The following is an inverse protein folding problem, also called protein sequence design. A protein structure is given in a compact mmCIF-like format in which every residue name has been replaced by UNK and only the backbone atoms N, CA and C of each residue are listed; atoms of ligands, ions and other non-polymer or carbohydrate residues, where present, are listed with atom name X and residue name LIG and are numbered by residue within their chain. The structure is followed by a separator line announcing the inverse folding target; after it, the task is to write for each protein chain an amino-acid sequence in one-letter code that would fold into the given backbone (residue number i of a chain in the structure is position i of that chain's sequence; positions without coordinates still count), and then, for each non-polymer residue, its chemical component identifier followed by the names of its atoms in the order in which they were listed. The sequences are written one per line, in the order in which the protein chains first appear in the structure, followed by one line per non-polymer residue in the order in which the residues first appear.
data_IF_333575056084
#
_entry.id   IF_333575056084
#
_cell.length_a   1.000
_cell.length_b   1.000
_cell.length_c   1.000
_cell.angle_alpha   90.00
_cell.angle_beta   90.00
_cell.angle_gamma   90.00
#
_symmetry.space_group_name_H-M   'P 1'
#
loop_
_entity.id
_entity.type
_entity.pdbx_description
1 polymer ?
#
# COMPACT_ATOMS: atom_id res chain seq x y z
N UNK A 1 -21.66 -9.01 -1.02
CA UNK A 1 -20.57 -8.82 -0.90
C UNK A 1 -20.79 -7.73 -0.08
N UNK A 2 -19.43 -7.74 0.89
CA UNK A 2 -19.34 -6.81 1.79
C UNK A 2 -19.42 -5.30 1.63
N UNK A 3 -18.99 -4.56 2.26
CA UNK A 3 -18.93 -2.95 2.24
C UNK A 3 -17.62 -2.88 1.91
N UNK A 4 -16.48 -3.40 2.51
CA UNK A 4 -15.10 -3.40 2.31
C UNK A 4 -14.96 -3.97 0.82
N UNK A 5 -15.56 -5.13 0.27
CA UNK A 5 -15.64 -5.95 -1.06
C UNK A 5 -15.92 -4.93 -1.99
N UNK A 6 -16.78 -4.02 -2.15
CA UNK A 6 -17.55 -3.01 -2.90
C UNK A 6 -16.56 -1.90 -2.79
N UNK A 7 -15.75 -1.28 -1.61
CA UNK A 7 -14.80 -0.22 -1.80
C UNK A 7 -13.74 -0.78 -2.74
N UNK A 8 -13.05 -2.13 -2.50
CA UNK A 8 -11.96 -2.53 -3.18
C UNK A 8 -12.42 -2.76 -4.49
N UNK A 9 -13.44 -2.79 -5.10
CA UNK A 9 -14.39 -3.26 -6.64
C UNK A 9 -14.08 -1.44 -6.99
N UNK A 10 -14.39 -0.64 -6.28
CA UNK A 10 -14.61 0.45 -6.90
C UNK A 10 -13.04 1.55 -7.07
N UNK A 11 -12.19 0.88 -5.93
CA UNK A 11 -10.94 1.42 -6.05
C UNK A 11 -10.21 0.74 -7.05
N UNK A 12 -10.25 0.07 -7.53
CA UNK A 12 -9.59 -0.87 -8.33
C UNK A 12 -10.17 -0.48 -9.93
N UNK A 13 -11.54 -0.24 -9.67
CA UNK A 13 -11.64 0.40 -10.93
C UNK A 13 -11.53 1.58 -11.17
N UNK A 14 -11.87 2.92 -10.36
CA UNK A 14 -11.05 4.05 -10.75
C UNK A 14 -9.37 4.15 -10.75
N UNK A 15 -9.00 3.63 -10.11
CA UNK A 15 -7.66 3.20 -10.26
C UNK A 15 -7.11 2.84 -12.02
N UNK A 16 -8.15 1.56 -12.75
CA UNK A 16 -7.78 1.55 -13.61
C UNK A 16 -8.56 2.45 -15.16
N UNK A 17 -9.00 3.46 -14.27
CA UNK A 17 -9.57 4.24 -15.26
C UNK A 17 -8.35 5.62 -15.88
N UNK A 18 -7.59 5.91 -14.73
CA UNK A 18 -6.58 6.17 -14.52
C UNK A 18 -5.42 6.16 -15.53
N UNK A 19 -5.42 4.34 -16.31
CA UNK A 19 -4.41 4.19 -17.27
C UNK A 19 -3.50 4.31 -16.18
N UNK A 20 -2.64 3.83 -15.39
CA UNK A 20 -1.42 3.48 -14.57
C UNK A 20 -0.50 3.08 -15.31
N UNK A 21 0.97 3.52 -15.45
CA UNK A 21 1.69 3.30 -16.17
C UNK A 21 1.99 1.68 -15.89
N UNK A 22 2.57 0.71 -16.59
CA UNK A 22 3.22 -0.66 -16.14
C UNK A 22 4.32 -0.55 -14.96
N UNK A 23 4.74 -0.97 -14.23
CA UNK A 23 5.34 -0.71 -13.35
C UNK A 23 5.10 -0.22 -11.59
N UNK A 24 5.89 0.42 -11.15
CA UNK A 24 5.44 0.99 -10.20
C UNK A 24 5.95 2.52 -10.64
N UNK A 25 5.04 2.97 -10.54
CA UNK A 25 4.67 4.76 -11.12
C UNK A 25 4.68 5.42 -9.70
N UNK A 26 4.99 6.81 -9.40
CA UNK A 26 4.86 8.05 -8.84
C UNK A 26 3.81 8.49 -9.03
N UNK A 27 3.10 9.03 -8.55
CA UNK A 27 1.89 10.18 -8.58
C UNK A 27 2.33 11.01 -8.21
N UNK A 28 1.27 12.46 -8.40
CA UNK A 28 1.51 14.02 -7.84
C UNK A 28 1.57 14.28 -6.82
N UNK A 29 0.31 12.99 -6.27
CA UNK A 29 0.43 12.85 -4.79
C UNK A 29 1.92 12.34 -4.18
N UNK A 30 2.23 13.23 -3.38
CA UNK A 30 3.93 12.87 -3.09
C UNK A 30 3.54 11.42 -1.59
N UNK A 31 4.45 10.77 -1.92
CA UNK A 31 4.86 9.66 -1.41
C UNK A 31 3.64 8.42 -2.27
N UNK A 32 3.14 8.61 -2.66
CA UNK A 32 1.64 8.14 -3.04
C UNK A 32 2.13 7.64 -4.45
N UNK A 33 1.98 6.15 -4.62
CA UNK A 33 2.79 5.44 -5.59
C UNK A 33 1.83 4.30 -6.10
N UNK A 34 1.31 3.69 -7.16
CA UNK A 34 0.86 2.89 -8.20
C UNK A 34 1.62 1.81 -8.68
N UNK A 35 0.99 0.49 -8.44
CA UNK A 35 1.99 -0.77 -8.90
C UNK A 35 0.96 -1.53 -9.59
N UNK A 36 1.36 -1.65 -11.54
CA UNK A 36 0.80 -2.50 -12.06
C UNK A 36 1.92 -3.24 -12.97
N UNK A 37 1.07 -4.44 -13.10
CA UNK A 37 1.82 -6.08 -13.52
C UNK A 37 0.77 -6.29 -14.34
N UNK A 38 1.07 -6.78 -15.89
CA UNK A 38 0.17 -7.54 -16.43
C UNK A 38 0.84 -9.12 -16.58
N UNK A 39 1.93 -9.30 -15.91
CA UNK A 39 2.47 -10.73 -16.04
C UNK A 39 3.26 -10.64 -14.88
N UNK A 40 3.42 -11.87 -14.01
CA UNK A 40 4.44 -12.22 -12.98
C UNK A 40 5.68 -11.57 -13.01
N UNK A 41 5.84 -10.81 -12.26
CA UNK A 41 7.02 -9.81 -11.89
C UNK A 41 8.12 -11.18 -11.68
N UNK A 42 9.26 -11.12 -11.83
CA UNK A 42 10.13 -12.27 -11.10
C UNK A 42 11.02 -11.41 -9.82
N UNK A 43 11.31 -12.00 -8.82
CA UNK A 43 11.97 -11.30 -7.63
C UNK A 43 12.52 -10.21 -7.99
N UNK A 44 11.91 -8.95 -6.91
CA UNK A 44 12.93 -7.42 -7.67
C UNK A 44 13.12 -7.39 -6.30
N UNK A 45 15.00 -6.52 -5.47
CA UNK A 45 15.05 -6.41 -4.89
C UNK A 45 14.58 -4.90 -4.38
N UNK A 46 13.90 -4.32 -3.37
CA UNK A 46 13.79 -2.72 -3.39
C UNK A 46 14.55 -2.73 -1.20
N UNK A 47 15.10 -1.33 -1.44
CA UNK A 47 15.03 -0.45 -0.29
C UNK A 47 13.95 -0.66 0.18
N UNK A 48 13.07 -1.34 1.23
CA UNK A 48 11.88 -0.63 1.76
C UNK A 48 11.76 0.77 2.32
N UNK A 49 10.52 1.43 2.22
CA UNK A 49 10.38 2.87 3.18
C UNK A 49 9.86 2.09 4.20
N UNK A 50 9.24 3.24 5.13
CA UNK A 50 7.76 3.04 6.14
C UNK A 50 7.03 3.36 5.17
N UNK A 51 6.10 2.44 5.21
CA UNK A 51 4.63 2.78 4.12
C UNK A 51 3.51 1.72 4.32
N UNK A 52 2.48 1.91 4.23
CA UNK A 52 1.14 1.10 4.03
C UNK A 52 0.88 0.75 2.17
N UNK A 53 0.32 -0.21 2.54
CA UNK A 53 0.34 -0.85 0.71
C UNK A 53 -1.07 -1.38 1.21
N UNK A 54 -1.76 -1.38 0.14
CA UNK A 54 -3.02 -2.30 -0.16
C UNK A 54 -2.98 -3.30 -1.77
N UNK A 55 -3.13 -4.45 -1.93
CA UNK A 55 -3.24 -4.73 -3.16
C UNK A 55 -4.82 -4.97 -3.38
N UNK A 56 -5.28 -4.29 -4.59
CA UNK A 56 -6.31 -4.80 -5.36
C UNK A 56 -6.87 -5.21 -6.32
N UNK A 57 -6.03 -6.08 -6.46
CA UNK A 57 -5.77 -7.82 -7.58
C UNK A 57 -4.37 -8.23 -7.83
N UNK A 58 -4.55 -9.24 -7.70
CA UNK A 58 -3.89 -10.40 -7.37
C UNK A 58 -2.98 -10.56 -6.46
N UNK A 59 -1.69 -10.98 -6.29
CA UNK A 59 -1.21 -11.84 -4.97
C UNK A 59 0.30 -11.39 -5.06
N UNK A 60 0.78 -10.74 -4.06
CA UNK A 60 1.89 -10.20 -3.64
C UNK A 60 2.76 -11.31 -2.82
N UNK A 61 4.04 -11.96 -3.11
CA UNK A 61 4.97 -12.24 -1.88
C UNK A 61 6.16 -11.28 -1.81
N UNK A 62 6.31 -11.27 -0.35
CA UNK A 62 7.58 -10.12 0.16
C UNK A 62 8.35 -11.30 0.99
N UNK A 63 10.19 -11.20 0.88
CA UNK A 63 10.87 -11.70 1.75
C UNK A 63 11.52 -10.28 2.28
N UNK A 64 11.74 -10.62 3.99
CA UNK A 64 12.26 -9.47 4.18
C UNK A 64 12.99 -10.52 5.54
N UNK A 65 14.25 -10.33 6.11
CA UNK A 65 14.76 -10.12 6.84
C UNK A 65 14.68 -12.31 7.34
N UNK A 66 14.54 -12.81 5.70
CA UNK A 66 14.31 -14.37 5.85
C UNK A 66 13.24 -14.60 5.95
N UNK A 67 12.20 -13.76 6.39
CA UNK A 67 10.37 -14.04 6.58
C UNK A 67 9.99 -14.37 4.99
N UNK A 68 9.22 -15.24 4.96
CA UNK A 68 8.23 -15.01 3.85
C UNK A 68 6.76 -14.95 3.81
N UNK A 69 6.27 -13.44 3.81
CA UNK A 69 5.25 -13.27 4.37
C UNK A 69 4.24 -12.85 2.49
N UNK A 70 3.29 -13.42 2.06
CA UNK A 70 2.22 -13.45 1.20
C UNK A 70 0.94 -12.33 1.19
N UNK A 71 0.52 -11.93 0.65
CA UNK A 71 -1.03 -11.78 0.81
C UNK A 71 -1.76 -11.04 -0.41
N UNK A 72 -2.72 -10.97 -0.72
CA UNK A 72 -3.43 -10.53 -1.58
C UNK A 72 -4.66 -9.81 -1.83
N UNK A 73 -5.57 -9.42 -2.50
CA UNK A 73 -6.42 -8.75 -2.87
C UNK A 73 -7.57 -8.06 -1.85
N UNK A 74 -7.20 -7.19 -1.04
CA UNK A 74 -8.33 -6.82 -0.13
C UNK A 74 -7.32 -6.78 1.60
N UNK A 75 -5.83 -7.57 1.37
CA UNK A 75 -5.00 -7.27 2.64
C UNK A 75 -4.38 -6.36 2.81
N UNK A 76 -3.84 -5.42 3.84
CA UNK A 76 -2.60 -4.47 3.73
C UNK A 76 -1.24 -4.98 3.70
N UNK A 77 -0.38 -3.86 4.30
CA UNK A 77 0.51 -4.28 4.29
C UNK A 77 1.63 -3.58 4.90
N UNK A 78 1.72 -3.22 6.06
CA UNK A 78 2.61 -1.68 6.83
C UNK A 78 3.95 -2.26 6.93
N UNK A 79 4.86 -1.25 6.66
CA UNK A 79 5.89 -1.42 6.66
C UNK A 79 6.53 -0.72 8.04
N UNK A 80 6.67 -0.63 8.75
CA UNK A 80 7.30 0.55 9.81
C UNK A 80 8.98 0.62 9.93
N UNK A 81 9.59 -0.14 9.00
CA UNK A 81 11.04 -0.18 8.83
C UNK A 81 11.76 0.02 7.32
N UNK A 82 12.46 0.66 7.22
CA UNK A 82 13.31 0.86 5.98
C UNK A 82 14.30 -0.73 5.75
N UNK A 83 13.63 -1.98 5.44
CA UNK A 83 14.27 -2.78 5.44
C UNK A 83 14.65 -3.12 3.85
N UNK A 84 16.09 -3.82 3.47
CA UNK A 84 16.00 -4.43 2.36
C UNK A 84 14.78 -5.40 2.20
N UNK A 85 14.39 -5.85 1.46
CA UNK A 85 13.36 -6.69 0.92
C UNK A 85 13.16 -7.47 -0.68
N UNK A 86 12.80 -8.51 -0.95
CA UNK A 86 12.68 -8.61 -1.89
C UNK A 86 10.87 -8.99 -2.63
N UNK A 87 10.43 -8.61 -3.69
CA UNK A 87 8.86 -9.45 -3.92
C UNK A 87 8.97 -9.73 -5.37
N UNK A 88 7.31 -9.83 -5.57
CA UNK A 88 7.42 -11.35 -6.16
C UNK A 88 5.69 -10.37 -6.22
N UNK A 89 5.38 -10.16 -7.63
CA UNK A 89 4.03 -10.07 -8.04
C UNK A 89 3.24 -11.68 -8.20
N UNK A 90 2.31 -11.99 -8.24
CA UNK A 90 1.94 -13.26 -8.76
C UNK A 90 0.15 -13.46 -8.85
N UNK A 91 -0.10 -14.30 -10.41
CA UNK A 91 -1.55 -14.35 -10.41
C UNK A 91 -1.85 -12.80 -11.00
N UNK A 92 -1.07 -12.12 -12.20
CA UNK A 92 -0.90 -11.19 -12.88
C UNK A 92 -1.25 -11.83 -14.56
N UNK A 93 -1.68 -10.44 -15.32
CA UNK A 93 -2.19 -11.09 -16.56
C UNK A 93 -2.76 -9.85 -17.28
N UNK A 94 -2.94 -9.36 -18.24
CA UNK A 94 -2.89 -8.36 -19.18
C UNK A 94 -4.62 -7.89 -18.78
N UNK A 95 -5.34 -9.11 -18.64
CA UNK A 95 -7.00 -9.29 -18.23
C UNK A 95 -7.63 -8.97 -17.15
N UNK A 96 -6.36 -9.53 -16.19
CA UNK A 96 -6.07 -9.65 -14.67
C UNK A 96 -5.03 -8.98 -13.82
N UNK A 97 -4.50 -7.90 -14.19
CA UNK A 97 -3.30 -7.09 -13.85
C UNK A 97 -3.45 -7.52 -12.03
N UNK A 98 -2.34 -7.27 -11.99
CA UNK A 98 -2.08 -7.06 -10.49
C UNK A 98 -2.00 -5.53 -10.18
N UNK A 99 -2.51 -5.17 -9.33
CA UNK A 99 -2.79 -3.89 -9.10
C UNK A 99 -2.46 -3.65 -7.05
N UNK A 100 -1.81 -2.93 -6.70
CA UNK A 100 -1.61 -2.04 -5.65
C UNK A 100 -1.64 -0.64 -5.68
N UNK A 101 -1.86 0.02 -4.47
CA UNK A 101 -0.97 1.20 -4.12
C UNK A 101 -0.45 1.12 -2.87
N UNK A 102 0.47 2.18 -3.02
CA UNK A 102 1.30 2.44 -1.58
C UNK A 102 1.70 3.84 -0.98
N UNK A 103 1.42 4.06 -0.23
CA UNK A 103 1.74 5.48 0.92
C UNK A 103 3.05 5.33 1.75
N UNK A 104 4.14 5.89 0.89
CA UNK A 104 5.46 6.30 1.50
C UNK A 104 5.07 7.27 3.20
N UNK A 105 5.85 6.93 4.06
CA UNK A 105 5.24 7.80 5.06
C UNK A 105 6.57 8.23 5.53
N UNK A 106 6.78 9.50 5.89
CA UNK A 106 7.57 10.23 6.70
C UNK A 106 7.88 10.70 7.89
N UNK A 107 9.20 9.49 8.31
CA UNK A 107 9.39 9.43 9.98
C UNK A 107 8.90 10.78 10.44
N UNK A 108 9.18 12.20 9.98
CA UNK A 108 9.42 13.27 11.00
C UNK A 108 7.73 13.66 10.83
N UNK A 109 7.29 13.54 9.81
CA UNK A 109 5.77 13.11 10.18
C UNK A 109 4.93 12.42 10.85
N UNK A 110 5.27 11.54 11.34
CA UNK A 110 4.90 10.45 12.11
C UNK A 110 5.12 10.63 13.47
N UNK A 111 6.41 11.24 13.31
CA UNK A 111 6.43 11.70 14.58
C UNK A 111 5.90 12.59 15.32
N UNK A 112 5.48 13.80 14.57
CA UNK A 112 4.59 14.67 14.65
C UNK A 112 3.08 14.23 15.18
N UNK A 113 2.68 13.13 14.09
CA UNK A 113 1.55 12.27 14.31
C UNK A 113 1.70 11.80 15.26
N UNK A 114 2.04 10.87 16.24
CA UNK A 114 2.59 10.64 17.86
C UNK A 114 2.29 11.49 18.58
N UNK A 115 2.64 12.44 18.56
CA UNK A 115 2.75 14.07 19.59
C UNK A 115 1.26 14.11 20.22
N UNK A 116 0.28 14.04 18.87
CA UNK A 116 -0.51 14.48 18.81
C UNK A 116 -1.54 13.52 18.89
N UNK A 117 -1.29 12.04 19.10
CA UNK A 117 -2.45 10.98 19.74
C UNK A 117 -2.44 11.02 20.61
N UNK A 118 -3.56 10.79 21.45
CA UNK A 118 -4.15 10.64 23.11
C UNK A 118 -2.74 9.47 23.01
N UNK A 119 -2.43 9.28 23.99
CA UNK A 119 -1.49 8.06 24.98
C UNK A 119 -2.60 7.06 25.63
N UNK A 120 -2.98 6.38 24.17
CA UNK A 120 -4.12 5.17 24.64
C UNK A 120 -3.01 4.48 25.42
N UNK A 121 -3.24 3.69 26.74
CA UNK A 121 -2.70 2.58 27.40
C UNK A 121 -1.75 1.77 25.96
N UNK A 122 -0.44 2.06 26.04
CA UNK A 122 0.23 1.64 25.33
C UNK A 122 0.32 0.12 26.11
N UNK A 123 -0.38 -1.06 25.17
CA UNK A 123 0.07 -2.13 26.29
C UNK A 123 1.73 -2.49 25.94
N UNK A 124 2.05 -2.50 27.18
CA UNK A 124 3.95 -1.81 27.04
C UNK A 124 4.17 -3.51 26.54
N UNK A 125 3.43 -4.80 26.23
CA UNK A 125 3.84 -5.60 25.97
C UNK A 125 3.37 -6.04 24.41
N UNK A 126 2.84 -5.54 23.70
CA UNK A 126 2.39 -5.62 21.86
C UNK A 126 4.06 -5.87 21.81
N UNK A 127 4.97 -7.22 21.29
CA UNK A 127 6.44 -7.31 20.96
C UNK A 127 5.51 -7.18 19.38
N UNK A 128 6.26 -5.65 18.73
CA UNK A 128 6.12 -5.93 17.29
C UNK A 128 7.07 -7.02 16.88
N UNK A 129 6.48 -7.21 16.15
CA UNK A 129 7.58 -8.34 14.96
C UNK A 129 8.62 -8.22 14.82
N UNK A 130 10.10 -8.43 14.70
CA UNK A 130 11.45 -7.98 14.53
C UNK A 130 11.48 -6.92 13.35
N UNK A 131 10.93 -7.73 12.70
CA UNK A 131 10.64 -7.05 11.09
C UNK A 131 9.97 -5.47 11.34
N UNK A 132 9.14 -5.22 12.08
CA UNK A 132 8.34 -4.10 12.21
C UNK A 132 7.20 -4.09 10.10
N UNK A 133 7.04 -6.00 10.13
CA UNK A 133 6.35 -5.63 8.86
C UNK A 133 4.93 -6.47 8.99
N UNK A 134 3.69 -6.09 9.03
CA UNK A 134 2.47 -6.47 9.34
C UNK A 134 1.94 -6.53 8.00
N UNK A 135 1.03 -7.86 7.93
CA UNK A 135 0.01 -8.03 7.14
C UNK A 135 -1.42 -7.59 7.95
N UNK A 136 -2.48 -7.00 7.51
CA UNK A 136 -3.59 -6.31 8.36
C UNK A 136 -4.99 -6.26 7.33
N UNK A 137 -6.16 -6.68 7.35
CA UNK A 137 -7.40 -6.18 6.80
C UNK A 137 -7.52 -4.42 7.36
N UNK A 138 -7.54 -3.81 6.19
CA UNK A 138 -8.28 -2.17 6.26
C UNK A 138 -9.41 -2.16 7.08
N UNK A 139 -9.49 -1.24 7.77
CA UNK A 139 -10.48 -0.62 8.02
C UNK A 139 -11.05 0.47 6.95
N UNK A 140 -12.93 0.42 7.08
CA UNK A 140 -13.05 1.31 5.91
C UNK A 140 -13.13 2.43 5.62
N UNK A 141 -12.70 3.29 7.17
CA UNK A 141 -11.89 4.89 7.04
C UNK A 141 -10.80 5.01 6.18
N UNK A 142 -9.98 3.73 6.33
CA UNK A 142 -8.36 3.44 6.19
C UNK A 142 -8.79 3.17 4.38
N UNK A 143 -9.88 2.48 3.76
CA UNK A 143 -10.10 2.32 2.03
C UNK A 143 -10.17 3.73 1.93
N UNK A 144 -11.40 4.48 2.62
CA UNK A 144 -11.79 5.72 1.98
C UNK A 144 -11.09 6.64 1.80
N UNK A 145 -9.60 6.43 2.70
CA UNK A 145 -8.80 8.17 2.47
C UNK A 145 -7.98 7.52 1.37
N UNK A 146 -7.43 5.88 0.84
CA UNK A 146 -6.82 5.53 0.08
C UNK A 146 -7.77 5.87 -1.41
N UNK A 147 -8.95 5.79 -1.16
CA UNK A 147 -9.98 5.78 -2.49
C UNK A 147 -10.11 7.55 -3.09
N UNK A 148 -9.73 8.63 -1.97
CA UNK A 148 -9.44 9.62 -2.10
C UNK A 148 -8.09 10.15 -2.67
N UNK A 149 -7.30 9.63 -2.34
CA UNK A 149 -5.66 9.80 -3.01
C UNK A 149 -6.35 9.30 -4.71
N UNK A 150 -6.54 8.12 -4.72
CA UNK A 150 -6.54 7.53 -6.06
C UNK A 150 -7.78 8.32 -7.10
N UNK A 151 -8.59 9.12 -6.20
CA UNK A 151 -9.44 9.81 -6.68
C UNK A 151 -8.33 11.47 -7.25
N UNK A 152 -7.54 11.89 -6.19
CA UNK A 152 -6.76 12.93 -6.90
C UNK A 152 -5.90 12.59 -8.24
N UNK A 153 -5.73 11.24 -8.40
CA UNK A 153 -4.69 11.13 -9.82
C UNK A 153 -5.74 12.08 -10.87
N UNK A 154 -7.06 11.98 -11.17
CA UNK A 154 -7.54 12.36 -12.18
C UNK A 154 -7.16 14.60 -12.21
N UNK A 155 -7.28 14.72 -10.91
CA UNK A 155 -7.02 15.88 -10.87
C UNK A 155 -5.74 16.33 -10.60
N UNK A 156 -4.72 16.46 -11.05
CA UNK A 156 -3.24 16.43 -10.21
C UNK A 156 -3.02 17.86 -9.86
N UNK A 157 -3.74 18.72 -10.13
CA UNK A 157 -3.33 20.05 -9.95
C UNK A 157 -3.81 20.61 -8.85
N UNK A 158 -4.69 19.50 -8.04
CA UNK A 158 -5.11 19.77 -6.66
C UNK A 158 -4.15 18.82 -5.65
N UNK A 159 -3.17 18.18 -6.24
CA UNK A 159 -2.54 17.33 -5.51
C UNK A 159 -1.34 18.39 -4.12
N UNK A 160 -0.52 18.78 -4.94
CA UNK A 160 -0.21 20.34 -4.28
C UNK A 160 -0.70 20.73 -2.71
N UNK A 161 -2.05 20.92 -2.85
CA UNK A 161 -2.82 21.79 -1.83
C UNK A 161 -3.17 20.91 -0.74
N UNK A 162 -2.88 19.96 -0.93
CA UNK A 162 -3.22 18.82 0.05
C UNK A 162 -2.09 18.20 1.17
N UNK A 163 -1.07 18.18 0.39
CA UNK A 163 -0.01 17.82 0.90
C UNK A 163 0.52 18.29 2.26
#
# INVERSE_FOLDING_TARGET
MTTIQNMLADMRRELMSTNPPLGVSTTPAEGFRTHRFESEVPLSCSTGAIAVSFILSGVKAVTVGGRFISYGAGEGLLSGAALPSTFRAMHASPEEPFLSVSLALDRATLIELAEHLPQTDQKENAELPPEAIFVFEPTEDLLFDFERLIKLLKTPELAPLRA
#
